data_IF_302150080151
#
_entry.id   IF_302150080151
#
_cell.length_a   1.000
_cell.length_b   1.000
_cell.length_c   1.000
_cell.angle_alpha   90.00
_cell.angle_beta   90.00
_cell.angle_gamma   90.00
#
_symmetry.space_group_name_H-M   'P 1'
#
loop_
_entity.id
_entity.type
_entity.pdbx_description
1 polymer ?
#
# COMPACT_ATOMS: atom_id res chain seq x y z
N UNK A 1 19.93 -16.13 5.62
CA UNK A 1 18.80 -15.29 5.19
C UNK A 1 17.73 -15.41 5.24
N UNK A 2 16.75 -15.30 6.36
CA UNK A 2 15.34 -16.04 6.46
C UNK A 2 14.65 -15.93 4.27
N UNK A 3 14.20 -16.89 4.25
CA UNK A 3 13.62 -17.46 3.19
C UNK A 3 12.21 -16.40 3.16
N UNK A 4 12.11 -15.13 2.39
CA UNK A 4 10.75 -14.85 1.96
C UNK A 4 9.15 -15.72 1.97
N UNK A 5 8.22 -15.58 3.01
CA UNK A 5 7.43 -16.18 3.17
C UNK A 5 6.01 -15.40 3.02
N UNK A 6 5.58 -15.31 1.61
CA UNK A 6 4.73 -14.27 1.56
C UNK A 6 3.23 -14.25 2.77
N UNK A 7 2.89 -13.25 2.78
CA UNK A 7 1.76 -13.38 4.09
C UNK A 7 0.49 -14.13 3.31
N UNK A 8 -0.24 -15.03 4.17
CA UNK A 8 -1.44 -16.17 3.43
C UNK A 8 -2.48 -15.18 3.03
N UNK A 9 -2.70 -14.24 3.61
CA UNK A 9 -3.86 -13.03 2.69
C UNK A 9 -3.13 -12.18 1.68
N UNK A 10 -1.75 -12.10 0.94
CA UNK A 10 -1.48 -11.49 -0.08
C UNK A 10 -1.89 -12.42 -1.28
N UNK A 11 -2.74 -11.92 -2.14
CA UNK A 11 -3.08 -12.39 -3.51
C UNK A 11 -1.59 -12.26 -4.63
N UNK A 12 -1.92 -12.81 -5.31
CA UNK A 12 -0.95 -13.09 -6.63
C UNK A 12 -0.40 -12.07 -7.52
N UNK A 13 -1.76 -11.01 -7.64
CA UNK A 13 -1.33 -9.43 -8.44
C UNK A 13 -0.23 -9.17 -7.13
N UNK A 14 -0.52 -8.85 -6.08
CA UNK A 14 -0.06 -8.07 -4.33
C UNK A 14 1.30 -8.77 -4.65
N UNK A 15 1.67 -9.99 -4.90
CA UNK A 15 3.22 -11.11 -4.85
C UNK A 15 3.40 -10.13 -5.88
N UNK A 16 3.10 -10.42 -6.71
CA UNK A 16 3.76 -9.86 -8.56
C UNK A 16 3.95 -8.46 -8.09
N UNK A 17 3.76 -7.37 -7.39
CA UNK A 17 3.69 -6.39 -7.31
C UNK A 17 5.40 -6.19 -6.48
N UNK A 18 4.91 -6.71 -5.65
CA UNK A 18 6.39 -6.78 -4.32
C UNK A 18 7.62 -7.54 -5.82
N UNK A 19 7.18 -8.29 -5.69
CA UNK A 19 8.48 -8.74 -6.99
C UNK A 19 9.13 -8.19 -8.01
N UNK A 20 8.11 -7.51 -8.46
CA UNK A 20 8.73 -6.86 -9.73
C UNK A 20 8.87 -5.58 -9.51
N UNK A 21 8.68 -4.91 -8.09
CA UNK A 21 9.66 -3.72 -7.63
C UNK A 21 10.68 -4.05 -6.78
N UNK A 22 11.42 -4.91 -6.30
CA UNK A 22 12.39 -5.74 -5.86
C UNK A 22 12.18 -5.31 -4.48
N UNK A 23 10.73 -5.30 -3.97
CA UNK A 23 10.31 -4.99 -2.52
C UNK A 23 11.34 -5.75 -1.56
N UNK A 24 11.06 -7.17 -1.45
CA UNK A 24 11.09 -7.70 -0.64
C UNK A 24 12.95 -7.70 -0.51
N UNK A 25 13.54 -7.26 -1.59
CA UNK A 25 14.76 -7.81 -1.03
C UNK A 25 15.42 -6.24 -0.24
N UNK A 26 14.77 -5.40 0.06
CA UNK A 26 14.69 -3.46 0.51
C UNK A 26 14.78 -4.13 1.93
N UNK A 27 15.90 -4.03 3.33
CA UNK A 27 15.93 -4.10 4.51
C UNK A 27 15.18 -3.25 4.87
N UNK A 28 14.74 -2.39 4.39
CA UNK A 28 13.70 -0.89 5.10
C UNK A 28 12.20 -1.31 5.01
N UNK A 29 12.10 -2.26 4.41
CA UNK A 29 10.77 -2.91 5.12
C UNK A 29 10.43 -3.51 6.35
N UNK A 30 9.79 -2.67 7.27
CA UNK A 30 8.71 -2.72 8.43
C UNK A 30 7.60 -3.95 8.33
N UNK A 31 6.72 -2.87 7.45
CA UNK A 31 5.29 -4.02 7.53
C UNK A 31 4.70 -4.37 5.97
N UNK A 32 4.15 -5.45 5.82
CA UNK A 32 3.24 -5.56 5.23
C UNK A 32 1.91 -5.89 4.82
N UNK A 33 0.83 -5.39 4.51
CA UNK A 33 -0.23 -5.86 4.89
C UNK A 33 -1.44 -4.98 3.79
N UNK A 34 -2.79 -5.23 4.59
CA UNK A 34 -4.20 -4.68 3.55
C UNK A 34 -4.70 -3.28 3.78
N UNK A 35 -5.54 -3.16 3.08
CA UNK A 35 -6.09 -1.57 3.93
C UNK A 35 -7.50 -1.54 2.90
N UNK A 36 -8.42 -0.86 3.74
CA UNK A 36 -9.59 -0.62 2.85
C UNK A 36 -10.04 0.96 2.84
N UNK A 37 -10.66 1.60 1.58
CA UNK A 37 -11.31 2.71 1.89
C UNK A 37 -12.46 2.75 2.77
N UNK A 38 -12.42 3.34 3.57
CA UNK A 38 -13.49 3.80 4.36
C UNK A 38 -14.01 5.17 3.92
N UNK A 39 -15.05 5.33 3.56
CA UNK A 39 -15.68 6.21 2.69
C UNK A 39 -16.67 7.06 3.84
N UNK A 40 -15.92 8.35 4.39
CA UNK A 40 -16.91 9.21 5.57
C UNK A 40 -17.40 10.40 4.75
N UNK A 41 -18.97 11.20 5.14
CA UNK A 41 -19.26 11.60 5.35
C UNK A 41 -18.39 13.41 5.27
N UNK A 42 -18.39 14.39 4.19
CA UNK A 42 -17.53 15.55 5.04
C UNK A 42 -19.05 16.00 6.05
N UNK A 43 -19.11 16.72 6.91
CA UNK A 43 -20.21 17.79 7.46
C UNK A 43 -20.72 18.71 6.52
N UNK A 44 -19.47 19.11 5.50
CA UNK A 44 -19.84 20.66 4.74
C UNK A 44 -20.65 20.15 2.96
N UNK A 45 -20.70 18.77 3.05
CA UNK A 45 -22.22 18.18 1.87
C UNK A 45 -22.11 17.27 2.20
N UNK A 46 -23.45 16.19 2.28
CA UNK A 46 -23.38 15.33 1.92
C UNK A 46 -22.92 14.57 0.88
N UNK A 47 -23.00 15.46 -0.44
CA UNK A 47 -22.11 15.02 -1.93
C UNK A 47 -20.71 15.24 -1.66
N UNK A 48 -19.78 15.54 -0.89
CA UNK A 48 -18.32 15.18 -1.05
C UNK A 48 -18.16 14.24 0.23
N UNK A 49 -17.70 12.37 -0.43
CA UNK A 49 -17.51 11.48 0.44
C UNK A 49 -16.03 11.88 0.34
N UNK A 50 -15.15 11.64 1.30
CA UNK A 50 -13.78 11.83 1.60
C UNK A 50 -13.29 9.76 1.85
N UNK A 51 -12.60 9.53 0.63
CA UNK A 51 -12.08 8.24 1.10
C UNK A 51 -10.92 7.99 2.05
N UNK A 52 -10.87 7.61 3.18
CA UNK A 52 -9.89 7.48 4.39
C UNK A 52 -9.00 6.20 3.91
N UNK A 53 -7.84 5.97 3.78
CA UNK A 53 -7.24 4.37 4.08
C UNK A 53 -7.16 4.04 5.60
N UNK A 54 -7.76 2.77 5.63
CA UNK A 54 -8.15 2.29 7.30
C UNK A 54 -6.97 0.41 7.28
N UNK A 55 -6.03 0.52 7.39
CA UNK A 55 -5.30 -0.71 7.86
C UNK A 55 -5.91 -1.53 8.72
N UNK A 56 -6.04 -2.52 8.15
CA UNK A 56 -6.75 -3.63 8.70
C UNK A 56 -5.83 -5.19 9.36
N UNK A 57 -5.13 -5.97 8.12
CA UNK A 57 -3.98 -6.66 8.63
C UNK A 57 -3.17 -6.45 8.34
N UNK A 58 -1.55 -6.77 9.00
CA UNK A 58 -0.48 -6.68 7.93
C UNK A 58 0.13 -8.04 9.49
N UNK A 59 1.26 -8.02 8.73
CA UNK A 59 3.00 -9.06 9.27
C UNK A 59 4.22 -7.66 9.26
N UNK A 60 4.51 -8.23 10.42
CA UNK A 60 6.14 -7.55 10.33
C UNK A 60 6.58 -8.37 9.60
N UNK A 61 7.48 -7.87 8.53
CA UNK A 61 8.67 -8.32 7.74
C UNK A 61 9.65 -8.41 7.93
N UNK A 62 10.24 -7.16 8.60
CA UNK A 62 11.85 -6.41 8.91
C UNK A 62 11.59 -6.40 10.26
N UNK A 63 12.84 -5.67 10.62
CA UNK A 63 12.96 -4.47 12.21
C UNK A 63 11.61 -3.62 11.59
N UNK A 64 11.28 -2.56 12.73
CA UNK A 64 10.62 -1.70 12.81
C UNK A 64 11.42 -0.58 11.94
N UNK A 65 10.36 -0.47 10.73
CA UNK A 65 11.76 0.33 9.62
C UNK A 65 10.69 1.18 8.96
N UNK A 66 11.39 2.00 8.30
CA UNK A 66 10.52 3.63 7.46
C UNK A 66 9.60 3.13 6.52
N UNK A 67 9.86 1.87 6.13
CA UNK A 67 8.73 2.07 4.92
C UNK A 67 7.85 0.42 5.26
N UNK A 68 6.57 0.85 4.81
CA UNK A 68 5.44 -0.04 5.26
C UNK A 68 4.20 0.06 4.06
N UNK A 69 4.52 -0.92 3.55
CA UNK A 69 3.12 -1.19 2.27
C UNK A 69 2.10 -1.96 2.61
N UNK A 70 0.78 -1.25 2.16
CA UNK A 70 -0.51 -2.01 2.45
C UNK A 70 -1.17 -2.04 0.62
N UNK A 71 -2.09 -2.97 0.77
CA UNK A 71 -2.46 -3.35 -0.59
C UNK A 71 -3.98 -3.01 -0.22
N UNK A 72 -4.97 -2.51 -1.73
CA UNK A 72 -6.10 -2.67 -1.82
C UNK A 72 -6.45 -3.00 -2.95
N UNK A 73 -6.76 -4.63 -3.13
CA UNK A 73 -6.64 -4.77 -5.03
C UNK A 73 -8.23 -4.21 -5.03
N UNK A 74 -8.51 -3.75 -6.16
CA UNK A 74 -9.68 -3.12 -6.80
C UNK A 74 -10.00 -4.00 -7.63
N UNK A 75 -9.35 -5.03 -8.42
CA UNK A 75 -9.40 -6.09 -9.37
C UNK A 75 -8.52 -6.36 -9.80
N UNK A 76 -8.72 -7.95 -10.39
CA UNK A 76 -7.41 -8.61 -11.02
C UNK A 76 -6.09 -8.02 -11.80
N UNK A 77 -6.17 -6.76 -12.50
CA UNK A 77 -5.46 -5.93 -12.96
C UNK A 77 -4.85 -4.64 -11.92
N UNK A 78 -5.23 -4.48 -11.16
CA UNK A 78 -5.51 -2.82 -10.14
C UNK A 78 -5.64 -2.99 -9.12
N UNK A 79 -4.12 -2.72 -8.14
CA UNK A 79 -3.83 -2.38 -6.88
C UNK A 79 -3.72 -0.88 -6.54
N UNK A 80 -4.46 -0.43 -5.37
CA UNK A 80 -3.62 0.67 -4.68
C UNK A 80 -3.13 -0.10 -3.72
N UNK A 81 -1.56 0.55 -3.96
CA UNK A 81 -0.34 0.58 -2.92
C UNK A 81 -0.20 2.57 -1.97
N UNK A 82 -0.57 1.61 -0.43
CA UNK A 82 -0.50 2.60 0.28
C UNK A 82 1.07 2.62 1.09
N UNK A 83 2.04 3.45 0.76
CA UNK A 83 3.13 3.55 1.01
C UNK A 83 3.36 4.93 2.45
N UNK A 84 3.96 3.99 2.98
CA UNK A 84 4.06 4.40 4.88
C UNK A 84 5.30 4.58 4.44
N UNK A 85 5.77 5.94 4.90
CA UNK A 85 8.07 6.13 4.83
C UNK A 85 7.94 6.95 6.06
N UNK A 86 8.63 6.56 7.14
CA UNK A 86 9.24 7.34 8.33
C UNK A 86 8.12 6.88 9.66
N UNK A 87 8.82 7.78 10.73
CA UNK A 87 8.44 7.67 11.99
C UNK A 87 7.08 8.38 11.98
N UNK A 88 6.01 8.55 12.94
CA UNK A 88 4.76 9.03 13.09
C UNK A 88 4.56 10.20 12.98
N UNK A 89 5.85 11.16 13.07
CA UNK A 89 5.97 12.82 13.04
C UNK A 89 6.61 13.27 12.27
N UNK A 90 7.20 12.17 11.11
CA UNK A 90 7.76 13.45 10.04
C UNK A 90 8.16 12.40 9.04
N UNK A 91 6.76 11.67 8.73
CA UNK A 91 6.40 10.69 7.40
C UNK A 91 6.01 11.26 6.82
N UNK A 92 6.24 10.28 5.41
CA UNK A 92 5.06 10.50 4.15
C UNK A 92 4.07 9.29 3.91
N UNK A 93 2.78 10.10 3.61
CA UNK A 93 2.09 8.86 3.48
C UNK A 93 1.28 8.66 2.20
N UNK A 94 2.07 8.18 1.45
CA UNK A 94 1.16 8.31 -0.26
C UNK A 94 0.19 6.80 -0.66
N UNK A 95 -0.80 7.12 -1.37
CA UNK A 95 -1.64 6.25 -2.27
C UNK A 95 -1.04 5.96 -3.40
N UNK A 96 -0.92 5.12 -4.25
CA UNK A 96 -0.44 5.20 -5.54
C UNK A 96 -1.66 4.05 -6.30
N UNK A 97 -2.25 4.35 -7.49
CA UNK A 97 -2.99 3.24 -8.21
C UNK A 97 -1.83 2.91 -9.50
N UNK A 98 -1.42 1.34 -8.82
CA UNK A 98 -0.99 0.45 -10.44
C UNK A 98 -1.67 -0.58 -10.86
N UNK A 99 -1.73 -0.50 -12.18
CA UNK A 99 -2.18 -1.33 -13.46
C UNK A 99 -0.91 -2.45 -14.21
N UNK A 100 -1.62 -3.49 -13.72
CA UNK A 100 -1.20 -4.67 -14.62
C UNK A 100 -1.27 -4.50 -15.61
N UNK A 101 -0.22 -4.74 -16.91
CA UNK A 101 -0.14 -4.81 -18.27
C UNK A 101 0.87 -4.86 -18.41
N UNK A 102 0.49 -6.63 -19.71
CA UNK A 102 1.61 -6.73 -20.38
C UNK A 102 2.72 -7.42 -19.25
N UNK A 103 2.64 -7.94 -18.08
CA UNK A 103 3.88 -8.31 -17.17
C UNK A 103 4.46 -7.00 -16.42
N UNK A 104 3.90 -5.92 -16.46
CA UNK A 104 4.00 -4.69 -15.88
C UNK A 104 3.33 -3.99 -14.98
N UNK A 105 3.80 -3.40 -14.20
CA UNK A 105 2.99 -2.46 -13.29
C UNK A 105 3.27 -1.45 -13.86
N UNK A 106 2.36 0.01 -14.19
CA UNK A 106 1.95 1.03 -14.41
C UNK A 106 1.22 1.79 -13.44
N UNK A 107 2.50 2.82 -12.50
CA UNK A 107 1.82 3.60 -11.75
C UNK A 107 0.98 5.16 -12.66
N UNK A 108 0.09 5.82 -11.78
CA UNK A 108 -0.40 6.63 -11.63
C UNK A 108 0.98 7.94 -11.29
N UNK A 109 1.16 8.84 -12.46
CA UNK A 109 1.76 10.12 -11.84
C UNK A 109 2.20 10.61 -10.48
N UNK A 110 0.64 10.77 -10.45
CA UNK A 110 0.05 11.76 -8.56
C UNK A 110 -0.47 10.57 -7.86
N UNK A 111 -0.03 10.94 -6.88
CA UNK A 111 -0.41 10.00 -5.93
C UNK A 111 -2.68 10.02 -5.85
N UNK A 112 -3.18 8.96 -5.53
CA UNK A 112 -4.00 9.22 -5.32
C UNK A 112 -4.54 9.75 -3.43
N UNK A 113 -4.00 10.02 -3.05
CA UNK A 113 -3.57 10.76 -1.65
C UNK A 113 -2.27 11.06 -1.27
N UNK A 114 -2.10 11.79 -0.93
CA UNK A 114 -0.98 12.11 -0.15
C UNK A 114 -1.07 12.78 1.16
N UNK A 115 -0.14 12.41 2.27
CA UNK A 115 -0.01 13.24 3.76
C UNK A 115 0.89 13.12 3.87
N UNK A 116 1.56 14.45 4.63
CA UNK A 116 2.10 14.19 5.41
C UNK A 116 2.01 14.29 7.22
N UNK A 117 2.91 13.30 8.06
CA UNK A 117 2.48 12.98 9.31
C UNK A 117 3.40 13.56 10.44
#
# INVERSE_FOLDING_TARGET
MQAYKAPVFLTDLMNNWLLFHNVLQNSKIGKIGLFEWELRPTQKSELKIRKKPVIKEFEQYGKPSDLNIYFFELNSTTLHVFESHGFSLSGTKNIYQYVLKNGKFYRNDKPLISFLS
#
